data_IF_538819285667
#
_entry.id   IF_538819285667
#
_cell.length_a   1.000
_cell.length_b   1.000
_cell.length_c   1.000
_cell.angle_alpha   90.00
_cell.angle_beta   90.00
_cell.angle_gamma   90.00
#
_symmetry.space_group_name_H-M   'P 1'
#
loop_
_entity.id
_entity.type
_entity.pdbx_description
1 polymer ?
#
# COMPACT_ATOMS: atom_id res chain seq x y z
N UNK A 1 -13.76 1.26 25.22
CA UNK A 1 -14.01 2.65 24.57
C UNK A 1 -13.21 2.82 23.43
N UNK A 2 -11.84 2.71 23.53
CA UNK A 2 -11.15 2.90 22.26
C UNK A 2 -11.09 2.29 21.00
N UNK A 3 -11.79 1.27 20.57
CA UNK A 3 -11.63 0.26 19.73
C UNK A 3 -13.14 1.17 18.87
N UNK A 4 -13.95 1.32 19.55
CA UNK A 4 -14.86 2.51 18.29
C UNK A 4 -14.45 3.89 17.77
N UNK A 5 -13.66 4.24 18.78
CA UNK A 5 -13.06 5.60 17.87
C UNK A 5 -11.91 5.21 16.74
N UNK A 6 -11.41 4.15 16.90
CA UNK A 6 -10.18 3.68 15.36
C UNK A 6 -11.19 3.52 14.33
N UNK A 7 -12.12 2.56 14.59
CA UNK A 7 -12.81 2.48 13.41
C UNK A 7 -13.35 3.52 12.53
N UNK A 8 -14.51 4.23 13.45
CA UNK A 8 -14.90 5.63 12.75
C UNK A 8 -13.86 6.23 12.66
N UNK A 9 -12.50 6.58 12.85
CA UNK A 9 -11.75 7.52 12.25
C UNK A 9 -11.29 6.64 11.10
N UNK A 10 -10.75 5.15 10.89
CA UNK A 10 -10.91 4.60 9.70
C UNK A 10 -11.64 4.71 8.25
N UNK A 11 -13.00 4.38 9.09
CA UNK A 11 -14.24 4.99 8.11
C UNK A 11 -14.02 6.34 7.65
N UNK A 12 -13.80 7.01 8.63
CA UNK A 12 -13.81 8.24 7.84
C UNK A 12 -12.36 8.38 6.67
N UNK A 13 -11.91 8.34 6.91
CA UNK A 13 -10.10 8.20 6.26
C UNK A 13 -10.50 7.47 4.98
N UNK A 14 -10.97 6.26 4.81
CA UNK A 14 -11.30 5.85 3.62
C UNK A 14 -12.20 6.34 3.12
N UNK A 15 -13.29 7.00 3.49
CA UNK A 15 -14.64 7.85 2.81
C UNK A 15 -13.50 9.21 2.31
N UNK A 16 -13.09 9.98 3.18
CA UNK A 16 -12.38 10.99 2.12
C UNK A 16 -11.83 10.49 0.96
N UNK A 17 -10.82 9.65 1.16
CA UNK A 17 -9.95 8.82 0.31
C UNK A 17 -11.00 8.45 -1.07
N UNK A 18 -11.75 7.69 -0.84
CA UNK A 18 -12.96 7.51 -2.17
C UNK A 18 -13.43 8.79 -2.92
N UNK A 19 -13.66 9.61 -1.85
CA UNK A 19 -14.12 11.07 -2.31
C UNK A 19 -13.46 11.82 -3.10
N UNK A 20 -12.26 11.42 -2.43
CA UNK A 20 -11.11 12.66 -3.25
C UNK A 20 -10.26 11.95 -4.68
N UNK A 21 -10.42 10.48 -4.63
CA UNK A 21 -10.16 9.55 -5.44
C UNK A 21 -11.55 10.11 -7.21
N UNK A 22 -12.52 9.88 -6.36
CA UNK A 22 -13.64 10.61 -7.49
C UNK A 22 -13.14 11.77 -8.12
N UNK A 23 -13.25 12.38 -7.64
CA UNK A 23 -12.33 13.62 -7.82
C UNK A 23 -11.71 14.03 -8.95
N UNK A 24 -10.31 13.12 -8.11
CA UNK A 24 -9.37 13.69 -9.39
C UNK A 24 -9.23 12.75 -10.61
N UNK A 25 -9.94 11.31 -10.35
CA UNK A 25 -9.95 10.35 -11.65
C UNK A 25 -10.86 10.99 -12.72
N UNK A 26 -10.38 11.29 -13.96
CA UNK A 26 -11.14 11.57 -15.00
C UNK A 26 -12.64 11.04 -14.78
N UNK A 27 -13.63 11.98 -15.85
CA UNK A 27 -15.04 11.64 -15.15
C UNK A 27 -15.12 10.70 -17.05
N UNK A 28 -16.27 9.47 -16.31
CA UNK A 28 -16.22 8.33 -17.31
C UNK A 28 -16.89 9.08 -18.73
N UNK A 29 -17.80 9.91 -18.65
CA UNK A 29 -17.78 10.87 -20.05
C UNK A 29 -17.00 11.52 -20.59
N UNK A 30 -16.04 11.88 -20.24
CA UNK A 30 -14.68 12.57 -20.97
C UNK A 30 -13.79 11.58 -22.25
N UNK A 31 -13.38 11.98 -22.84
CA UNK A 31 -12.80 11.06 -23.85
C UNK A 31 -11.65 11.05 -23.57
N UNK A 32 -10.65 10.31 -23.46
CA UNK A 32 -11.01 8.77 -23.76
C UNK A 32 -11.92 8.12 -23.06
N UNK A 33 -13.04 7.35 -22.97
CA UNK A 33 -14.32 7.27 -22.52
C UNK A 33 -14.29 6.19 -21.58
N UNK A 34 -13.71 4.49 -22.80
CA UNK A 34 -13.45 3.66 -22.26
C UNK A 34 -12.85 3.90 -21.45
N UNK A 35 -11.14 4.86 -21.86
CA UNK A 35 -10.18 4.29 -20.43
C UNK A 35 -10.46 4.97 -18.97
N UNK A 36 -11.01 6.10 -19.20
CA UNK A 36 -11.79 6.97 -17.99
C UNK A 36 -12.06 5.85 -16.99
N UNK A 37 -13.61 5.23 -17.76
CA UNK A 37 -14.40 4.16 -17.16
C UNK A 37 -13.22 3.30 -16.38
N UNK A 38 -12.15 2.56 -17.60
CA UNK A 38 -11.84 1.57 -16.45
C UNK A 38 -10.73 1.69 -15.94
N UNK A 39 -9.94 3.16 -15.54
CA UNK A 39 -9.18 3.65 -14.65
C UNK A 39 -10.31 3.91 -12.88
N UNK A 40 -11.53 4.61 -13.50
CA UNK A 40 -12.38 4.42 -12.33
C UNK A 40 -13.06 3.07 -11.91
N UNK A 41 -13.34 2.18 -13.06
CA UNK A 41 -13.19 0.70 -11.88
C UNK A 41 -12.13 0.13 -11.17
N UNK A 42 -10.89 0.16 -11.41
CA UNK A 42 -9.67 -0.01 -10.98
C UNK A 42 -9.54 0.46 -9.97
N UNK A 43 -9.62 1.61 -9.68
CA UNK A 43 -9.21 2.49 -8.49
C UNK A 43 -10.52 2.91 -6.99
N UNK A 44 -11.52 3.08 -7.71
CA UNK A 44 -12.85 3.04 -7.05
C UNK A 44 -13.47 1.81 -6.82
N UNK A 45 -14.20 1.91 -5.48
CA UNK A 45 -15.09 0.79 -5.41
C UNK A 45 -14.29 -0.42 -3.82
N UNK A 46 -13.90 0.44 -3.17
CA UNK A 46 -13.50 0.51 -1.60
C UNK A 46 -12.07 0.18 -1.54
N UNK A 47 -11.93 -0.90 -0.22
CA UNK A 47 -10.96 -1.87 0.07
C UNK A 47 -10.18 -1.12 1.64
N UNK A 48 -9.53 -2.28 2.13
CA UNK A 48 -8.95 -1.62 3.44
C UNK A 48 -8.02 -0.10 3.57
N UNK A 49 -7.92 0.76 2.38
CA UNK A 49 -7.01 1.80 2.33
C UNK A 49 -5.90 1.92 3.49
N UNK A 50 -5.31 0.62 3.31
CA UNK A 50 -3.78 0.97 4.70
C UNK A 50 -3.25 1.76 4.20
N UNK A 51 -2.42 2.20 3.04
CA UNK A 51 -1.86 2.96 2.41
C UNK A 51 -1.99 4.57 2.72
N UNK A 52 -3.33 5.05 2.00
CA UNK A 52 -4.21 6.03 2.78
C UNK A 52 -4.40 6.56 4.39
N UNK A 53 -4.68 5.38 5.07
CA UNK A 53 -4.47 5.04 6.19
C UNK A 53 -3.24 5.52 7.34
N UNK A 54 -1.77 5.00 6.47
CA UNK A 54 -0.81 5.68 6.99
C UNK A 54 -0.29 6.64 6.45
N UNK A 55 -0.80 7.28 5.63
CA UNK A 55 -0.85 8.64 4.98
C UNK A 55 -0.94 9.63 6.03
N UNK A 56 -2.57 9.13 6.18
CA UNK A 56 -2.88 10.16 7.17
C UNK A 56 -2.67 10.19 8.73
N UNK A 57 -2.37 8.84 9.51
CA UNK A 57 -1.84 8.73 10.68
C UNK A 57 -0.74 9.84 11.18
N UNK A 58 0.64 9.43 10.00
CA UNK A 58 1.67 9.89 10.64
C UNK A 58 1.24 11.46 9.79
N UNK A 59 0.61 12.18 8.87
CA UNK A 59 0.48 13.53 8.61
C UNK A 59 -0.23 14.16 10.25
N UNK A 60 -1.28 12.99 10.98
CA UNK A 60 -1.75 13.65 12.52
C UNK A 60 -0.44 14.35 13.01
N UNK A 61 0.58 13.22 12.91
CA UNK A 61 1.99 13.62 13.99
C UNK A 61 2.47 15.45 13.81
N UNK A 62 2.45 15.69 12.36
CA UNK A 62 2.95 16.56 11.69
C UNK A 62 1.97 17.61 11.77
N UNK A 63 1.25 17.61 12.10
CA UNK A 63 0.12 18.51 12.00
C UNK A 63 -0.41 19.07 10.64
N UNK A 64 -0.41 18.10 9.81
CA UNK A 64 -1.05 18.07 8.52
C UNK A 64 -2.79 18.49 8.19
N UNK A 65 -2.72 19.30 7.65
CA UNK A 65 -4.22 19.92 6.97
C UNK A 65 -5.07 18.14 6.23
N UNK A 66 -5.63 18.31 6.18
CA UNK A 66 -7.00 16.56 5.79
C UNK A 66 -6.48 16.87 3.91
N UNK A 67 -6.75 18.03 3.88
CA UNK A 67 -6.66 18.25 2.43
C UNK A 67 -5.16 17.83 1.56
N UNK A 68 -4.28 18.39 2.57
CA UNK A 68 -2.91 17.72 1.49
C UNK A 68 -2.83 16.50 1.81
N UNK A 69 -3.16 15.44 2.84
CA UNK A 69 -3.50 13.95 3.40
C UNK A 69 -4.19 13.39 2.52
N UNK A 70 -5.28 13.71 1.91
CA UNK A 70 -5.97 13.45 1.29
C UNK A 70 -5.66 13.17 -0.69
N UNK A 71 -4.68 14.07 -1.15
CA UNK A 71 -4.25 13.88 -2.25
C UNK A 71 -3.43 13.64 -2.27
N UNK A 72 -2.25 13.26 -1.06
CA UNK A 72 -0.85 12.35 -0.94
C UNK A 72 -1.75 10.85 -0.51
N UNK A 73 -2.62 10.68 -0.47
CA UNK A 73 -3.68 9.26 0.19
C UNK A 73 -3.93 8.66 -1.19
N UNK A 74 -4.34 9.57 -1.84
CA UNK A 74 -4.76 9.87 -3.53
C UNK A 74 -3.47 8.85 -3.89
N UNK A 75 -2.52 9.75 -4.19
CA UNK A 75 -1.04 9.37 -5.14
C UNK A 75 -0.94 8.18 -4.86
N UNK A 76 -0.38 7.72 -3.31
CA UNK A 76 0.07 6.39 -2.84
C UNK A 76 -0.90 5.16 -3.51
N UNK A 77 -2.41 5.36 -3.17
CA UNK A 77 -3.41 4.45 -3.57
C UNK A 77 -3.56 4.76 -5.23
N UNK A 78 -3.63 5.23 -6.27
CA UNK A 78 -3.21 5.78 -7.40
C UNK A 78 -2.22 4.81 -7.60
N UNK A 79 -0.61 4.73 -7.28
CA UNK A 79 0.31 3.97 -7.56
C UNK A 79 0.18 2.63 -6.62
N UNK A 80 -0.87 1.69 -6.14
CA UNK A 80 -1.46 0.55 -5.77
C UNK A 80 -1.92 -0.05 -6.56
N UNK A 81 -3.29 0.98 -7.26
CA UNK A 81 -4.30 0.29 -8.06
C UNK A 81 -3.75 0.28 -9.91
N UNK A 82 -2.81 0.62 -9.70
CA UNK A 82 -1.64 0.40 -10.86
C UNK A 82 -1.27 -1.05 -11.00
N UNK A 83 -0.50 -1.09 -9.98
CA UNK A 83 0.48 -2.40 -9.58
C UNK A 83 -0.66 -3.46 -9.67
N UNK A 84 -1.86 -3.45 -8.54
CA UNK A 84 -2.86 -4.50 -9.07
C UNK A 84 -3.13 -4.89 -10.34
N UNK A 85 -3.53 -3.79 -11.51
CA UNK A 85 -3.91 -4.10 -12.73
C UNK A 85 -3.03 -4.51 -13.48
N UNK A 86 -1.49 -3.84 -13.30
CA UNK A 86 -0.75 -4.40 -14.03
C UNK A 86 -0.47 -6.10 -13.68
N UNK A 87 -0.50 -6.69 -12.12
CA UNK A 87 -0.45 -7.49 -11.74
C UNK A 87 -0.96 -8.80 -12.22
N UNK A 88 -2.22 -8.31 -12.55
CA UNK A 88 -3.42 -9.20 -12.70
C UNK A 88 -3.38 -9.70 -14.53
N UNK A 89 -2.65 -9.03 -14.68
CA UNK A 89 -2.30 -9.48 -16.70
C UNK A 89 -2.04 -10.56 -16.63
N UNK A 90 -2.50 -11.39 -18.03
CA UNK A 90 -1.99 -12.65 -18.42
C UNK A 90 -1.01 -13.58 -18.22
N UNK A 91 0.46 -12.11 -18.44
CA UNK A 91 1.87 -12.20 -18.71
C UNK A 91 2.52 -12.21 -17.11
N UNK A 92 1.76 -11.34 -15.56
CA UNK A 92 2.11 -11.65 -15.09
C UNK A 92 1.86 -12.64 -13.72
N UNK A 93 0.77 -12.40 -12.99
CA UNK A 93 -0.18 -13.57 -12.25
C UNK A 93 -1.36 -14.14 -12.88
N UNK A 94 -1.89 -13.40 -13.89
CA UNK A 94 -3.17 -14.44 -14.63
C UNK A 94 -4.20 -14.07 -13.74
N UNK A 95 -4.32 -13.05 -13.15
CA UNK A 95 -5.80 -13.09 -12.16
C UNK A 95 -7.16 -12.43 -12.62
N UNK A 96 -7.91 -13.57 -12.71
CA UNK A 96 -9.20 -13.30 -13.26
C UNK A 96 -10.51 -12.44 -12.04
N UNK A 97 -9.96 -12.80 -10.98
CA UNK A 97 -11.07 -11.92 -10.16
C UNK A 97 -10.08 -11.27 -8.69
N UNK A 98 -10.67 -9.87 -8.48
CA UNK A 98 -10.04 -9.29 -7.57
C UNK A 98 -11.17 -8.75 -6.75
N UNK A 99 -10.98 -8.71 -5.11
CA UNK A 99 -11.99 -8.08 -4.50
C UNK A 99 -13.31 -8.60 -4.90
N UNK A 100 -13.28 -9.96 -5.23
CA UNK A 100 -14.76 -10.43 -5.85
C UNK A 100 -15.13 -9.45 -7.33
N UNK A 101 -14.75 -9.00 -8.04
CA UNK A 101 -14.90 -8.18 -8.97
C UNK A 101 -13.66 -9.00 -10.31
N UNK A 102 -14.44 -9.30 -11.89
CA UNK A 102 -13.64 -9.37 -12.85
C UNK A 102 -12.40 -8.12 -12.74
N UNK A 103 -11.15 -8.63 -13.34
CA UNK A 103 -9.85 -8.07 -13.15
C UNK A 103 -10.28 -7.15 -14.58
N UNK A 104 -9.45 -5.95 -14.67
CA UNK A 104 -9.44 -4.89 -15.08
C UNK A 104 -9.29 -5.85 -16.81
N UNK A 105 -8.34 -6.34 -17.08
CA UNK A 105 -8.50 -7.35 -18.41
C UNK A 105 -9.29 -8.20 -18.94
N UNK A 106 -10.08 -9.18 -17.83
CA UNK A 106 -11.43 -9.81 -18.31
C UNK A 106 -12.58 -8.67 -18.47
N UNK A 107 -12.48 -7.29 -17.31
CA UNK A 107 -14.49 -6.77 -17.83
C UNK A 107 -13.84 -5.83 -19.08
N UNK A 108 -12.62 -5.87 -19.15
CA UNK A 108 -12.38 -4.81 -20.54
C UNK A 108 -11.65 -5.70 -21.52
N UNK A 109 -10.07 -5.58 -21.90
CA UNK A 109 -9.17 -6.27 -22.08
C UNK A 109 -7.53 -5.73 -21.91
N UNK A 110 -6.79 -6.86 -22.12
CA UNK A 110 -5.79 -6.61 -21.71
C UNK A 110 -4.56 -5.25 -22.45
N UNK A 111 -5.19 -4.65 -23.39
CA UNK A 111 -4.30 -3.61 -23.66
C UNK A 111 -5.30 -2.41 -23.08
N UNK A 112 -6.56 -2.13 -22.66
CA UNK A 112 -7.13 -1.21 -21.80
C UNK A 112 -5.98 -1.38 -20.58
N UNK A 113 -6.20 -2.65 -19.85
CA UNK A 113 -5.89 -2.58 -18.84
C UNK A 113 -4.10 -2.43 -18.60
N UNK A 114 -3.32 -2.36 -19.46
CA UNK A 114 -1.98 -1.86 -19.17
C UNK A 114 -1.85 -0.52 -19.72
N UNK A 115 -2.76 0.11 -20.41
CA UNK A 115 -2.75 1.79 -20.48
C UNK A 115 -3.47 2.31 -19.27
N UNK A 116 -4.56 1.41 -18.48
CA UNK A 116 -5.13 2.00 -17.15
C UNK A 116 -3.79 2.18 -16.17
N UNK A 117 -2.77 0.91 -16.41
CA UNK A 117 -1.88 1.04 -15.13
C UNK A 117 -0.84 2.38 -15.77
N UNK A 118 -0.44 2.72 -17.12
CA UNK A 118 0.36 3.76 -17.38
C UNK A 118 -0.53 5.07 -16.91
N UNK A 119 -1.77 5.45 -17.14
CA UNK A 119 -2.66 6.24 -16.63
C UNK A 119 -2.28 6.64 -15.49
N UNK A 120 -2.73 5.54 -14.33
CA UNK A 120 -2.80 5.75 -13.25
C UNK A 120 -1.67 6.36 -12.11
N UNK A 121 -0.34 5.12 -13.25
CA UNK A 121 0.55 5.60 -12.73
C UNK A 121 1.10 7.10 -12.93
N UNK A 122 0.96 7.66 -13.80
CA UNK A 122 1.24 9.19 -14.29
C UNK A 122 0.63 10.49 -13.68
N UNK A 123 -0.64 9.57 -13.23
CA UNK A 123 -1.97 10.67 -12.39
C UNK A 123 -1.65 10.50 -10.79
N UNK A 124 -0.64 9.72 -10.49
CA UNK A 124 -0.30 9.74 -9.14
C UNK A 124 0.74 10.70 -9.08
N UNK A 125 1.66 10.76 -10.06
CA UNK A 125 2.55 12.04 -9.64
C UNK A 125 1.82 13.19 -10.10
N UNK A 126 1.05 13.60 -10.91
CA UNK A 126 0.40 14.60 -11.37
C UNK A 126 -0.47 15.13 -10.04
N UNK A 127 -0.74 14.35 -9.47
CA UNK A 127 -1.87 14.53 -8.26
C UNK A 127 -1.05 15.15 -7.16
N UNK A 128 0.11 14.85 -7.17
CA UNK A 128 1.18 15.50 -6.31
C UNK A 128 1.63 16.89 -6.72
N UNK A 129 2.32 16.87 -8.17
CA UNK A 129 3.26 17.86 -8.35
C UNK A 129 1.83 19.17 -8.70
N UNK A 130 0.36 19.02 -8.76
CA UNK A 130 -0.46 20.30 -9.12
C UNK A 130 -1.08 20.56 -7.84
N UNK A 131 -1.24 19.19 -6.64
CA UNK A 131 -1.55 19.74 -5.81
C UNK A 131 -0.31 20.29 -4.43
N UNK A 132 -0.77 21.60 -3.59
CA UNK A 132 0.08 22.09 -3.06
C UNK A 132 0.19 21.24 -1.78
N UNK A 133 0.70 20.10 -1.70
CA UNK A 133 0.53 19.25 -0.59
C UNK A 133 1.58 19.65 0.77
N UNK A 134 2.86 20.81 -0.19
CA UNK A 134 4.07 21.44 1.09
C UNK A 134 4.21 22.80 0.63
N UNK A 135 4.24 23.38 1.70
CA UNK A 135 4.42 24.97 1.28
C UNK A 135 5.77 25.16 0.83
N UNK A 136 6.64 24.29 0.70
CA UNK A 136 7.86 24.47 0.15
C UNK A 136 7.94 23.69 -0.70
N UNK A 137 8.24 24.18 -2.29
CA UNK A 137 8.55 23.31 -3.49
C UNK A 137 9.35 22.67 -3.42
N UNK A 138 10.52 22.50 -2.52
CA UNK A 138 11.64 22.10 -2.58
C UNK A 138 11.29 20.38 -1.29
N UNK A 139 10.47 20.75 -0.66
CA UNK A 139 9.95 19.60 0.21
C UNK A 139 9.36 18.65 -0.88
N UNK A 140 8.09 19.24 -1.39
CA UNK A 140 7.24 18.65 -2.72
C UNK A 140 8.00 18.04 -3.91
N UNK A 141 9.21 18.41 -4.11
CA UNK A 141 9.63 17.50 -5.10
C UNK A 141 10.50 16.71 -4.94
N UNK A 142 10.63 16.97 -3.49
CA UNK A 142 11.37 15.64 -2.98
C UNK A 142 10.45 14.22 -2.49
N UNK A 143 9.24 14.81 -2.27
CA UNK A 143 7.90 13.50 -1.87
C UNK A 143 7.89 13.25 -3.78
N UNK A 144 7.93 13.64 -4.93
CA UNK A 144 7.75 13.51 -5.67
C UNK A 144 8.64 12.21 -6.07
N UNK A 145 10.13 12.53 -5.60
CA UNK A 145 11.25 11.87 -5.70
C UNK A 145 10.91 10.43 -4.75
N UNK A 146 10.98 10.46 -3.39
CA UNK A 146 10.40 9.73 -2.70
C UNK A 146 9.09 8.76 -3.24
N UNK A 147 7.85 8.99 -4.01
CA UNK A 147 6.94 8.22 -4.50
C UNK A 147 7.77 7.64 -5.34
N UNK A 148 8.44 8.28 -6.66
CA UNK A 148 9.13 7.56 -7.54
C UNK A 148 10.19 6.48 -7.22
N UNK A 149 10.93 6.35 -6.26
CA UNK A 149 12.15 6.05 -5.87
C UNK A 149 10.78 4.65 -5.16
N UNK A 150 9.62 4.57 -4.64
CA UNK A 150 9.41 3.55 -4.28
C UNK A 150 8.54 2.59 -4.60
N UNK A 151 8.25 3.20 -5.85
CA UNK A 151 7.06 2.66 -6.96
C UNK A 151 8.18 2.16 -8.46
N UNK A 152 9.18 2.62 -8.29
CA UNK A 152 10.28 2.48 -9.52
C UNK A 152 11.25 1.22 -9.72
N UNK A 153 12.00 0.93 -10.13
CA UNK A 153 13.02 -0.42 -10.24
C UNK A 153 13.69 -0.55 -8.86
N UNK A 154 13.88 0.26 -8.21
CA UNK A 154 14.65 0.29 -6.67
C UNK A 154 13.27 0.37 -5.72
N UNK A 155 12.22 -0.32 -6.46
CA UNK A 155 10.98 -0.44 -5.24
C UNK A 155 9.84 -1.23 -5.41
N UNK A 156 8.79 -0.65 -5.64
CA UNK A 156 7.67 -1.81 -6.13
C UNK A 156 7.75 -2.66 -7.09
N UNK A 157 8.40 -2.12 -8.31
CA UNK A 157 8.82 -2.61 -9.74
C UNK A 157 9.75 -3.73 -9.40
N UNK A 158 10.67 -3.30 -8.88
CA UNK A 158 12.29 -3.77 -8.73
C UNK A 158 11.85 -5.45 -7.74
N UNK A 159 11.24 -5.12 -6.51
CA UNK A 159 10.94 -6.21 -5.75
C UNK A 159 9.43 -7.21 -6.81
N UNK A 160 8.74 -6.87 -7.72
CA UNK A 160 7.82 -7.30 -8.36
C UNK A 160 8.39 -8.15 -9.49
N UNK A 161 10.06 -7.77 -10.12
CA UNK A 161 10.64 -8.26 -11.03
C UNK A 161 11.49 -9.42 -9.77
N UNK A 162 11.76 -9.59 -8.96
CA UNK A 162 12.45 -10.52 -7.90
C UNK A 162 11.60 -11.35 -7.97
N UNK A 163 10.13 -11.10 -7.77
CA UNK A 163 9.31 -11.43 -6.97
C UNK A 163 8.52 -12.70 -8.54
N UNK A 164 8.80 -12.19 -9.42
CA UNK A 164 8.33 -13.41 -11.03
C UNK A 164 9.61 -14.14 -10.80
N UNK A 165 10.47 -13.34 -10.66
CA UNK A 165 12.03 -13.86 -11.03
C UNK A 165 12.60 -14.80 -10.45
N UNK A 166 11.53 -15.20 -8.89
CA UNK A 166 11.42 -16.38 -7.86
C UNK A 166 10.45 -17.61 -8.05
N UNK A 167 9.45 -17.10 -8.93
CA UNK A 167 8.91 -18.77 -9.33
C UNK A 167 9.50 -19.89 -9.38
N UNK A 168 9.29 -21.11 -8.63
CA UNK A 168 9.82 -22.05 -8.41
C UNK A 168 11.08 -22.33 -8.11
N UNK A 169 11.68 -21.29 -7.57
CA UNK A 169 13.04 -21.36 -6.94
C UNK A 169 12.77 -21.55 -5.94
N UNK A 170 14.02 -21.90 -4.72
CA UNK A 170 14.02 -21.54 -3.37
C UNK A 170 14.82 -20.31 -2.90
N UNK A 171 14.06 -19.68 -2.56
CA UNK A 171 15.19 -18.43 -1.64
C UNK A 171 15.62 -18.54 -0.32
N UNK A 172 16.85 -17.81 -0.09
CA UNK A 172 17.22 -17.68 1.33
C UNK A 172 16.41 -16.81 2.11
N UNK A 173 16.12 -16.45 3.47
CA UNK A 173 15.15 -16.11 4.51
C UNK A 173 15.41 -14.35 3.90
N UNK A 174 16.62 -13.94 3.50
CA UNK A 174 17.63 -12.64 3.14
C UNK A 174 16.49 -11.94 2.15
N UNK A 175 17.02 -12.96 0.89
CA UNK A 175 16.29 -12.51 -0.48
C UNK A 175 14.77 -12.47 -0.57
N UNK A 176 14.28 -13.36 0.52
CA UNK A 176 12.50 -13.57 1.08
C UNK A 176 12.38 -11.96 0.94
N UNK A 177 13.30 -11.62 2.19
CA UNK A 177 12.93 -10.73 2.83
C UNK A 177 13.05 -9.21 2.28
N UNK A 178 13.93 -9.21 1.32
CA UNK A 178 14.63 -8.40 0.36
C UNK A 178 13.99 -7.81 -0.36
N UNK A 179 12.87 -8.98 -1.18
CA UNK A 179 12.11 -8.65 -1.90
C UNK A 179 10.40 -7.78 -1.60
N UNK A 180 10.23 -8.76 -0.24
CA UNK A 180 8.89 -7.98 0.20
C UNK A 180 8.93 -6.91 0.61
N UNK A 181 10.22 -5.98 1.19
CA UNK A 181 10.98 -4.86 1.77
C UNK A 181 10.19 -4.03 0.10
N UNK A 182 11.04 -4.26 -1.03
CA UNK A 182 10.85 -3.26 -2.64
C UNK A 182 9.25 -3.54 -2.38
N UNK A 183 8.73 -5.16 -2.88
CA UNK A 183 7.63 -5.19 -3.59
C UNK A 183 6.17 -4.74 -2.48
N UNK A 184 6.47 -4.82 -1.42
CA UNK A 184 5.27 -3.82 -0.68
C UNK A 184 5.68 -3.04 -0.12
N UNK A 185 6.58 -3.22 1.27
CA UNK A 185 7.15 -2.06 1.82
C UNK A 185 7.70 -0.88 1.67
N UNK A 186 8.58 -1.00 0.42
CA UNK A 186 8.53 0.31 -0.16
C UNK A 186 7.71 1.96 0.19
N UNK A 187 6.24 0.97 -0.74
CA UNK A 187 5.08 2.07 -1.01
C UNK A 187 5.07 2.19 0.49
N UNK A 188 4.62 1.33 1.66
CA UNK A 188 4.15 1.54 3.01
C UNK A 188 4.84 2.50 3.80
N UNK A 189 5.86 2.04 3.44
CA UNK A 189 7.04 3.29 3.74
C UNK A 189 7.53 4.41 3.22
N UNK A 190 6.92 4.90 1.84
CA UNK A 190 6.43 6.01 1.82
C UNK A 190 5.32 6.95 2.04
N UNK A 191 4.44 5.72 2.57
CA UNK A 191 2.83 6.55 2.76
C UNK A 191 3.59 7.41 4.14
N UNK A 192 3.97 6.63 4.42
CA UNK A 192 4.33 7.05 6.20
C UNK A 192 5.00 8.71 6.35
N UNK A 193 6.23 7.97 5.54
CA UNK A 193 6.92 9.35 5.10
C UNK A 193 6.49 10.47 4.42
N UNK A 194 5.57 10.14 3.05
CA UNK A 194 5.43 11.65 2.54
C UNK A 194 4.06 12.27 3.56
N UNK A 195 3.04 11.64 4.29
CA UNK A 195 2.17 12.21 5.27
C UNK A 195 3.02 12.95 6.06
N UNK A 196 3.85 12.13 6.87
CA UNK A 196 4.15 13.11 7.74
C UNK A 196 5.08 14.25 7.31
N UNK A 197 5.77 14.57 5.73
CA UNK A 197 5.90 15.76 4.70
C UNK A 197 4.92 16.71 4.65
N UNK A 198 3.57 16.34 5.00
CA UNK A 198 2.24 17.43 4.57
C UNK A 198 2.16 18.56 5.12
N UNK A 199 2.92 18.37 6.42
CA UNK A 199 2.75 19.30 7.50
C UNK A 199 3.70 19.98 8.09
N UNK A 200 4.46 20.29 9.37
CA UNK A 200 5.28 21.20 9.69
C UNK A 200 6.42 20.56 9.74
N UNK A 201 7.93 20.92 9.53
CA UNK A 201 8.81 20.14 9.59
C UNK A 201 9.11 19.46 10.44
N UNK A 202 9.34 17.81 10.66
CA UNK A 202 9.91 17.33 11.66
C UNK A 202 11.41 17.34 12.29
N UNK A 203 11.70 17.01 13.27
CA UNK A 203 13.13 16.73 13.32
C UNK A 203 13.45 15.70 12.82
N UNK A 204 14.99 15.98 12.06
CA UNK A 204 15.54 14.78 11.68
C UNK A 204 15.21 13.49 12.64
N UNK A 205 15.62 13.36 13.49
CA UNK A 205 15.22 12.19 14.27
C UNK A 205 14.19 11.61 14.97
N UNK A 206 12.87 12.32 14.59
CA UNK A 206 11.71 12.14 14.78
C UNK A 206 11.43 11.67 13.08
N UNK A 207 11.65 11.88 11.69
CA UNK A 207 11.78 11.41 10.43
C UNK A 207 12.64 10.23 10.49
N UNK A 208 13.50 9.85 11.06
CA UNK A 208 14.38 8.46 11.24
C UNK A 208 13.00 7.82 11.71
N UNK A 209 12.70 7.96 12.78
CA UNK A 209 12.08 6.89 13.81
C UNK A 209 10.46 6.48 13.11
N UNK A 210 10.16 7.59 12.34
CA UNK A 210 8.94 7.67 10.94
C UNK A 210 9.39 6.52 10.18
N UNK A 211 10.58 7.13 9.40
CA UNK A 211 11.28 6.11 8.27
C UNK A 211 11.42 4.15 9.20
N UNK A 212 11.52 4.17 10.45
CA UNK A 212 12.15 2.72 10.67
C UNK A 212 10.74 2.00 10.89
N UNK A 213 9.94 2.98 11.32
CA UNK A 213 8.13 2.41 11.26
C UNK A 213 7.67 1.88 10.09
N UNK A 214 8.41 2.48 9.12
CA UNK A 214 7.44 2.74 7.88
C UNK A 214 7.74 1.09 7.42
N UNK A 215 9.64 0.91 7.51
CA UNK A 215 9.93 -0.45 7.26
C UNK A 215 9.68 -1.26 8.08
N UNK A 216 9.24 -1.05 9.26
CA UNK A 216 8.63 -2.68 10.10
C UNK A 216 7.53 -2.79 9.91
N UNK A 217 6.62 -1.62 9.78
CA UNK A 217 4.79 -2.28 9.20
C UNK A 217 4.90 -2.47 7.81
N UNK A 218 6.08 -2.46 6.83
CA UNK A 218 6.10 -2.92 5.69
C UNK A 218 6.32 -4.49 5.64
N UNK A 219 7.50 -4.95 6.15
CA UNK A 219 7.65 -6.30 6.94
C UNK A 219 6.30 -6.84 7.32
N UNK A 220 6.00 -6.54 8.42
CA UNK A 220 4.96 -6.88 9.13
C UNK A 220 3.54 -7.30 8.13
N UNK A 221 2.72 -6.00 7.11
CA UNK A 221 1.90 -6.61 6.74
C UNK A 221 2.10 -7.87 5.82
N UNK A 222 3.36 -8.37 5.48
CA UNK A 222 3.58 -9.16 4.26
C UNK A 222 3.75 -10.81 5.07
N UNK A 223 4.47 -10.55 6.14
CA UNK A 223 4.93 -11.88 6.86
C UNK A 223 3.10 -11.69 7.56
N UNK A 224 2.13 -11.21 7.67
CA UNK A 224 0.82 -11.17 8.20
C UNK A 224 0.14 -11.67 6.96
N UNK A 225 0.24 -11.16 5.72
CA UNK A 225 -0.65 -11.65 4.57
C UNK A 225 -0.15 -13.05 4.00
N UNK A 226 1.60 -12.95 4.68
CA UNK A 226 1.50 -14.86 4.35
C UNK A 226 1.04 -15.75 4.75
N UNK A 227 0.37 -15.62 6.47
CA UNK A 227 0.07 -16.36 7.24
C UNK A 227 -1.18 -16.20 7.01
N UNK A 228 -2.35 -15.39 6.66
CA UNK A 228 -3.59 -15.43 6.24
C UNK A 228 -3.76 -16.20 4.61
N UNK A 229 -3.23 -16.09 3.66
CA UNK A 229 -3.09 -17.08 2.89
C UNK A 229 -2.92 -18.62 3.19
N UNK A 230 -2.22 -18.79 3.78
CA UNK A 230 -1.57 -20.31 4.49
C UNK A 230 -3.04 -20.60 5.27
N UNK A 231 -4.08 -19.70 5.64
CA UNK A 231 -4.93 -20.17 6.87
C UNK A 231 -6.51 -19.82 6.52
N UNK A 232 -6.45 -19.30 5.70
CA UNK A 232 -7.91 -18.68 5.19
C UNK A 232 -8.39 -19.69 3.31
N UNK A 233 -9.78 -20.12 3.29
CA UNK A 233 -10.28 -20.54 2.42
C UNK A 233 -10.19 -19.29 1.23
N UNK A 234 -10.72 -19.67 0.05
CA UNK A 234 -11.14 -19.15 -1.25
C UNK A 234 -12.07 -18.00 -0.34
N UNK A 235 -13.09 -18.50 -0.69
CA UNK A 235 -13.94 -17.49 -0.15
C UNK A 235 -13.79 -16.43 1.17
N UNK A 236 -13.38 -16.51 1.68
CA UNK A 236 -12.72 -15.66 2.92
C UNK A 236 -11.89 -14.63 2.20
N UNK A 237 -11.17 -14.67 1.13
CA UNK A 237 -10.21 -13.84 0.79
C UNK A 237 -10.35 -13.37 -0.64
N UNK A 238 -11.61 -13.72 -1.00
CA UNK A 238 -11.79 -12.62 -1.96
C UNK A 238 -10.79 -12.95 -3.46
N UNK A 239 -10.16 -13.27 -3.78
CA UNK A 239 -9.02 -14.24 -4.54
C UNK A 239 -8.36 -15.66 -4.64
N UNK A 240 -7.92 -16.56 -5.20
CA UNK A 240 -8.25 -17.73 -5.31
C UNK A 240 -7.54 -17.64 -4.19
N UNK A 241 -7.76 -19.16 -3.13
CA UNK A 241 -6.87 -19.27 -2.23
C UNK A 241 -5.41 -20.22 -2.43
N UNK A 242 -4.67 -20.21 -1.95
CA UNK A 242 -3.64 -21.56 -1.59
C UNK A 242 -2.63 -21.02 -3.12
N UNK A 243 -2.80 -19.62 -4.04
CA UNK A 243 -2.54 -19.60 -5.32
C UNK A 243 -0.79 -19.62 -4.86
N UNK A 244 -0.16 -19.51 -4.21
CA UNK A 244 1.25 -18.86 -4.06
C UNK A 244 1.99 -20.33 -3.36
N UNK A 245 1.12 -21.43 -2.81
CA UNK A 245 1.58 -22.41 -2.42
C UNK A 245 1.47 -23.23 -3.91
N UNK A 246 0.10 -23.06 -4.88
CA UNK A 246 0.01 -23.52 -6.34
C UNK A 246 1.25 -23.28 -7.07
N UNK A 247 1.68 -22.15 -6.93
CA UNK A 247 2.87 -21.70 -7.13
C UNK A 247 4.30 -21.54 -7.14
N UNK A 248 4.89 -22.60 -6.24
CA UNK A 248 5.43 -22.74 -5.55
C UNK A 248 6.09 -21.77 -5.46
N UNK A 249 5.45 -20.33 -4.68
CA UNK A 249 6.19 -18.91 -4.29
C UNK A 249 6.61 -19.08 -2.63
N UNK A 250 8.16 -18.43 -2.64
CA UNK A 250 8.52 -18.27 -1.32
C UNK A 250 7.73 -17.87 -0.26
N UNK A 251 7.41 -17.66 0.49
CA UNK A 251 6.53 -17.44 1.97
C UNK A 251 7.51 -17.58 3.17
N UNK A 252 6.75 -16.57 4.18
CA UNK A 252 7.35 -17.25 5.37
C UNK A 252 6.98 -17.84 5.91
N UNK A 253 5.35 -18.47 5.56
CA UNK A 253 5.19 -19.73 6.23
C UNK A 253 5.84 -20.85 5.79
N UNK A 254 6.31 -20.80 4.17
CA UNK A 254 7.07 -22.22 3.90
C UNK A 254 8.32 -22.41 4.59
N UNK A 255 8.72 -20.76 4.44
CA UNK A 255 10.06 -20.91 5.08
C UNK A 255 10.56 -21.74 6.58
N UNK A 256 9.97 -21.04 7.36
CA UNK A 256 9.85 -21.04 8.91
C UNK A 256 9.39 -21.79 9.77
N UNK A 257 7.60 -22.21 8.70
CA UNK A 257 6.28 -22.67 9.55
C UNK A 257 5.63 -21.63 10.11
N UNK A 258 4.11 -22.07 10.38
CA UNK A 258 3.15 -21.11 10.48
C UNK A 258 3.86 -20.46 12.12
N UNK A 259 4.01 -21.15 13.27
CA UNK A 259 4.54 -20.54 14.82
C UNK A 259 5.28 -19.68 14.50
N UNK A 260 6.73 -19.82 14.04
CA UNK A 260 8.07 -18.86 13.73
C UNK A 260 7.30 -17.78 13.27
N UNK A 261 6.48 -18.03 12.29
CA UNK A 261 6.21 -16.97 11.02
C UNK A 261 5.06 -16.22 12.00
N UNK A 262 4.44 -16.36 12.90
CA UNK A 262 3.34 -15.93 14.21
C UNK A 262 4.35 -15.02 15.14
N UNK A 263 5.21 -15.85 15.81
CA UNK A 263 6.47 -15.01 16.90
C UNK A 263 7.17 -13.94 16.26
N UNK A 264 7.73 -14.03 14.76
CA UNK A 264 8.02 -13.09 13.81
C UNK A 264 7.18 -12.04 13.72
N UNK A 265 5.56 -11.83 13.43
CA UNK A 265 4.75 -10.66 13.00
C UNK A 265 4.96 -10.50 14.66
N UNK A 266 5.00 -10.68 16.10
CA UNK A 266 4.65 -9.89 17.38
C UNK A 266 6.03 -9.61 17.50
N UNK A 267 7.24 -9.68 17.21
CA UNK A 267 8.61 -9.59 17.62
C UNK A 267 8.55 -7.99 16.43
N UNK A 268 8.16 -7.99 15.43
CA UNK A 268 7.85 -7.12 14.29
C UNK A 268 7.07 -5.98 14.69
N UNK A 269 6.02 -6.04 15.04
CA UNK A 269 4.48 -5.54 16.01
C UNK A 269 5.55 -4.51 17.38
N UNK A 270 6.09 -5.36 17.70
CA UNK A 270 6.90 -4.78 19.34
C UNK A 270 7.75 -3.81 19.05
N UNK A 271 8.84 -3.97 17.68
CA UNK A 271 9.57 -3.06 17.35
C UNK A 271 9.06 -1.71 16.60
N UNK A 272 7.90 -1.97 16.08
CA UNK A 272 7.39 -0.42 15.34
C UNK A 272 6.26 0.36 16.39
N UNK A 273 6.28 -0.82 17.28
CA UNK A 273 5.91 0.28 18.54
C UNK A 273 6.95 1.11 19.19
N UNK A 274 7.89 0.16 20.00
CA UNK A 274 9.01 0.98 20.42
C UNK A 274 9.38 2.13 18.70
N UNK A 275 9.44 1.88 17.89
CA UNK A 275 10.01 3.07 17.11
C UNK A 275 9.40 4.68 16.91
N UNK A 276 7.81 4.52 17.41
CA UNK A 276 7.07 5.54 17.79
C UNK A 276 6.90 6.05 18.73
N UNK A 277 7.28 5.25 19.96
CA UNK A 277 6.87 5.24 21.52
C UNK A 277 7.87 7.09 21.78
N UNK A 278 8.62 7.28 21.48
CA UNK A 278 8.76 9.09 21.84
C UNK A 278 7.52 9.79 21.21
N UNK A 279 7.04 9.28 20.12
CA UNK A 279 5.42 10.44 19.60
C UNK A 279 4.40 10.31 20.83
N UNK A 280 4.45 9.50 21.55
CA UNK A 280 3.34 9.72 22.84
C UNK A 280 2.13 9.29 21.63
N UNK A 281 1.16 10.20 22.73
CA UNK A 281 -0.35 10.41 21.82
C UNK A 281 -0.97 10.90 20.80
N UNK A 282 0.47 11.05 20.27
CA UNK A 282 0.53 11.91 18.63
C UNK A 282 0.48 10.99 17.63
N UNK A 283 1.33 9.59 18.37
CA UNK A 283 1.42 8.52 17.29
C UNK A 283 0.07 7.20 17.81
N UNK A 284 -0.70 7.67 18.48
CA UNK A 284 -1.67 6.50 18.97
C UNK A 284 -2.24 5.64 17.28
N UNK A 285 -2.83 6.58 16.42
CA UNK A 285 -3.22 5.66 15.08
C UNK A 285 -2.50 4.73 14.23
N UNK A 286 -1.07 4.98 14.32
CA UNK A 286 0.09 4.43 14.16
C UNK A 286 0.11 3.58 14.67
N UNK A 287 -0.11 3.39 16.08
CA UNK A 287 0.02 1.87 16.72
C UNK A 287 -0.86 1.20 16.93
N UNK A 288 -2.40 2.08 16.63
CA UNK A 288 -3.60 1.20 16.21
C UNK A 288 -3.66 0.38 14.93
N UNK A 289 -2.94 1.31 14.12
CA UNK A 289 -3.01 0.70 13.02
C UNK A 289 -1.84 -0.69 12.41
N UNK A 290 -0.94 -0.53 13.20
CA UNK A 290 -0.46 -1.47 13.73
C UNK A 290 -0.69 -2.96 14.17
N UNK A 291 -1.52 -2.90 15.15
CA UNK A 291 -2.73 -3.61 15.71
C UNK A 291 -2.95 -4.25 14.81
N UNK A 292 -3.47 -3.39 14.34
CA UNK A 292 -4.82 -3.64 13.10
C UNK A 292 -4.38 -4.12 11.86
N UNK A 293 -3.34 -4.37 11.74
CA UNK A 293 -2.46 -5.34 10.63
C UNK A 293 -2.25 -7.04 11.31
N UNK A 294 -1.76 -6.91 12.48
CA UNK A 294 -1.49 -7.95 12.80
C UNK A 294 -2.85 -8.76 12.67
N UNK A 295 -4.19 -8.34 12.98
CA UNK A 295 -5.64 -8.81 14.07
C UNK A 295 -6.44 -9.07 12.80
N UNK A 296 -6.01 -8.02 11.53
CA UNK A 296 -7.21 -8.39 10.78
C UNK A 296 -7.55 -9.80 10.22
N UNK A 297 -8.54 -9.93 9.57
CA UNK A 297 -8.87 -11.62 9.30
C UNK A 297 -8.92 -12.13 7.40
N UNK A 298 -8.78 -11.00 7.03
CA UNK A 298 -8.65 -11.17 5.44
C UNK A 298 -7.71 -9.61 4.88
#
# INVERSE_FOLDING_TARGET
MSGNHFAAWMESVQHRTETALGTILPEASIAPQRLHDAMRYAALGGGKRVRPLLVHAAGEIAGAAPERLDRVACAVELIHAYSLVHDDLPCMDDDVLRRGKPTVHVEYDEATALLVGDALQALAFQTIAEGRVNDDPAVQLEMITLLGRASGSRGMAGGQAIDLGAVGKQLAREELEFMHIHKTGALIRASVLLGAQCGAPLAPDALARLDRYGKLVGLLFQVVDDILDAQADTATLGKTAGKDADQNKPTYVTLLGLAEARTLADVLLADARDAIASFGAAAARLDELANFIVHRRF
#
